data_IF_721196583255
#
_entry.id   IF_721196583255
#
_cell.length_a   1.000
_cell.length_b   1.000
_cell.length_c   1.000
_cell.angle_alpha   90.00
_cell.angle_beta   90.00
_cell.angle_gamma   90.00
#
_symmetry.space_group_name_H-M   'P 1'
#
loop_
_entity.id
_entity.type
_entity.pdbx_description
1 polymer ?
#
# COMPACT_ATOMS: atom_id res chain seq x y z
N UNK A 1 6.94 11.48 -11.17
CA UNK A 1 6.65 9.31 -11.33
C UNK A 1 7.44 9.47 -10.02
N UNK A 2 7.13 9.01 -9.69
CA UNK A 2 7.55 8.02 -7.80
C UNK A 2 8.33 7.23 -8.32
N UNK A 3 9.60 6.97 -8.50
CA UNK A 3 10.42 5.38 -8.87
C UNK A 3 9.86 5.16 -9.62
N UNK A 4 9.63 5.45 -11.60
CA UNK A 4 8.97 4.78 -12.25
C UNK A 4 7.37 4.64 -12.41
N UNK A 5 6.80 5.09 -11.41
CA UNK A 5 5.69 4.83 -10.77
C UNK A 5 4.70 6.03 -11.38
N UNK A 6 3.80 6.43 -12.20
CA UNK A 6 3.21 7.01 -12.95
C UNK A 6 2.46 8.06 -11.30
N UNK A 7 2.78 9.08 -11.07
CA UNK A 7 2.00 9.79 -10.03
C UNK A 7 0.63 10.30 -11.02
N UNK A 8 -0.08 9.66 -11.68
CA UNK A 8 -1.44 10.31 -12.07
C UNK A 8 -2.69 9.36 -12.37
N UNK A 9 -3.21 10.05 -11.25
CA UNK A 9 -4.45 9.23 -10.32
C UNK A 9 -5.18 10.57 -9.45
N UNK A 10 -6.42 9.76 -9.26
CA UNK A 10 -7.64 11.04 -8.50
C UNK A 10 -7.06 10.99 -7.17
N UNK A 11 -7.05 11.97 -6.50
CA UNK A 11 -6.85 11.36 -4.89
C UNK A 11 -7.43 10.46 -4.01
N UNK A 12 -6.94 9.90 -3.26
CA UNK A 12 -7.83 8.72 -2.01
C UNK A 12 -8.54 9.52 -1.30
N UNK A 13 -9.99 9.06 -1.61
CA UNK A 13 -10.93 9.80 -0.59
C UNK A 13 -11.52 9.21 0.43
N UNK A 14 -11.33 8.73 1.89
CA UNK A 14 -11.40 8.22 2.90
C UNK A 14 -13.23 8.32 3.61
N UNK A 15 -14.06 9.55 2.78
CA UNK A 15 -15.26 9.57 3.27
C UNK A 15 -16.14 9.24 2.35
N UNK A 16 -16.88 8.21 2.81
CA UNK A 16 -17.82 7.11 1.55
C UNK A 16 -18.84 8.48 1.30
N UNK A 17 -18.91 8.31 -0.20
CA UNK A 17 -20.32 8.91 -0.90
C UNK A 17 -21.44 7.72 -0.97
N UNK A 18 -20.83 6.46 -1.00
CA UNK A 18 -21.69 5.02 -1.17
C UNK A 18 -21.88 4.35 -0.08
N UNK A 19 -22.76 3.98 0.00
CA UNK A 19 -23.66 2.66 1.27
C UNK A 19 -22.57 1.57 1.10
N UNK A 20 -21.67 1.27 2.13
CA UNK A 20 -20.45 0.13 2.62
C UNK A 20 -20.86 -0.44 3.18
N UNK A 21 -22.34 -0.36 4.09
CA UNK A 21 -22.61 -1.62 4.73
C UNK A 21 -22.56 -3.11 3.93
N UNK A 22 -22.79 -3.46 2.93
CA UNK A 22 -22.41 -4.66 2.35
C UNK A 22 -21.09 -5.33 2.23
N UNK A 23 -20.30 -4.38 1.98
CA UNK A 23 -18.88 -4.55 1.76
C UNK A 23 -18.15 -4.83 3.17
N UNK A 24 -18.61 -3.58 4.13
CA UNK A 24 -18.24 -4.14 5.65
C UNK A 24 -18.63 -5.20 6.54
N UNK A 25 -19.83 -5.75 5.74
CA UNK A 25 -20.31 -6.99 6.53
C UNK A 25 -19.62 -8.45 5.79
N UNK A 26 -19.07 -8.48 4.23
CA UNK A 26 -18.30 -9.29 3.75
C UNK A 26 -17.16 -9.41 4.30
N UNK A 27 -16.37 -8.38 4.49
CA UNK A 27 -14.99 -8.16 4.92
C UNK A 27 -14.46 -7.95 6.04
N UNK A 28 -15.35 -7.37 6.94
CA UNK A 28 -15.49 -7.50 8.43
C UNK A 28 -16.19 -8.27 8.91
N UNK A 29 -17.56 -8.47 8.89
CA UNK A 29 -18.40 -9.48 9.71
C UNK A 29 -18.49 -8.64 10.82
N UNK A 30 -18.69 -9.46 12.14
CA UNK A 30 -19.00 -9.07 13.57
C UNK A 30 -17.85 -8.53 13.70
N UNK A 31 -16.95 -8.48 12.98
CA UNK A 31 -15.56 -7.98 14.31
C UNK A 31 -15.77 -6.60 13.72
N UNK A 32 -14.92 -5.46 14.88
CA UNK A 32 -14.80 -4.47 14.35
C UNK A 32 -13.72 -3.64 13.10
N UNK A 33 -12.94 -4.35 13.17
CA UNK A 33 -11.63 -4.04 12.31
C UNK A 33 -11.12 -4.92 11.18
N UNK A 34 -10.42 -4.33 10.32
CA UNK A 34 -9.59 -5.42 9.34
C UNK A 34 -8.57 -5.82 9.68
N UNK A 35 -8.22 -7.48 9.91
CA UNK A 35 -6.98 -8.09 9.85
C UNK A 35 -6.15 -8.45 9.32
N UNK A 36 -5.10 -8.64 9.26
CA UNK A 36 -3.95 -8.88 7.71
C UNK A 36 -4.21 -10.43 7.71
N UNK A 37 -4.32 -11.31 8.46
CA UNK A 37 -4.39 -12.56 8.59
C UNK A 37 -5.90 -13.04 7.98
N UNK A 38 -6.45 -12.48 8.59
CA UNK A 38 -8.37 -12.34 8.16
C UNK A 38 -8.09 -12.33 6.65
N UNK A 39 -7.49 -11.15 6.08
CA UNK A 39 -7.70 -11.44 4.87
C UNK A 39 -7.02 -11.61 3.83
N UNK A 40 -5.90 -12.60 4.53
CA UNK A 40 -5.25 -13.88 3.92
C UNK A 40 -5.62 -15.12 3.81
N UNK A 41 -6.18 -15.54 4.62
CA UNK A 41 -7.27 -16.22 4.56
C UNK A 41 -8.58 -16.57 4.07
N UNK A 42 -8.66 -15.23 4.00
CA UNK A 42 -10.30 -15.09 3.27
C UNK A 42 -10.21 -15.09 1.76
N UNK A 43 -8.65 -14.78 1.51
CA UNK A 43 -8.14 -14.53 0.06
C UNK A 43 -7.67 -16.26 -0.51
N UNK A 44 -7.25 -16.85 0.16
CA UNK A 44 -6.53 -18.28 0.11
C UNK A 44 -7.98 -19.22 -0.28
N UNK A 45 -9.30 -18.84 0.32
CA UNK A 45 -10.78 -19.64 -0.07
C UNK A 45 -11.41 -19.35 -0.93
N UNK A 46 -10.88 -17.90 -1.35
CA UNK A 46 -11.44 -17.45 -3.20
C UNK A 46 -11.00 -18.26 -4.41
N UNK A 47 -11.85 -18.61 -5.11
CA UNK A 47 -11.59 -19.19 -6.47
C UNK A 47 -12.05 -18.60 -7.52
N UNK A 48 -12.70 -16.98 -7.43
CA UNK A 48 -13.17 -16.17 -8.87
C UNK A 48 -12.04 -14.70 -8.13
N UNK A 49 -11.72 -14.40 -8.84
CA UNK A 49 -10.98 -12.95 -8.83
C UNK A 49 -12.38 -11.83 -9.54
N UNK A 50 -13.28 -11.95 -8.28
CA UNK A 50 -14.46 -10.82 -8.42
C UNK A 50 -13.81 -10.10 -7.20
N UNK A 51 -14.91 -8.79 -7.45
CA UNK A 51 -15.06 -6.98 -6.69
C UNK A 51 -14.55 -7.45 -5.69
N UNK A 52 -15.20 -8.31 -4.45
CA UNK A 52 -14.74 -8.91 -3.36
C UNK A 52 -13.63 -9.36 -3.30
N UNK A 53 -12.97 -10.20 -3.95
CA UNK A 53 -11.13 -10.27 -4.26
C UNK A 53 -10.48 -9.23 -4.49
N UNK A 54 -10.53 -8.04 -5.22
CA UNK A 54 -10.04 -7.28 -5.88
C UNK A 54 -10.56 -6.49 -4.40
N UNK A 55 -11.13 -6.42 -4.03
CA UNK A 55 -11.21 -5.74 -2.65
C UNK A 55 -10.37 -5.96 -1.61
N UNK A 56 -10.34 -7.26 -1.49
CA UNK A 56 -9.48 -7.82 0.28
C UNK A 56 -8.20 -7.98 -0.51
N UNK A 57 -7.86 -8.34 -1.60
CA UNK A 57 -6.51 -7.90 -2.53
C UNK A 57 -6.11 -6.74 -1.98
N UNK A 58 -6.46 -5.48 -2.24
CA UNK A 58 -6.22 -4.37 -2.30
C UNK A 58 -5.80 -3.85 -0.84
N UNK A 59 -6.76 -4.25 -0.03
CA UNK A 59 -6.84 -3.99 1.44
C UNK A 59 -5.41 -4.68 1.91
N UNK A 60 -5.38 -5.75 1.38
CA UNK A 60 -3.94 -6.74 1.95
C UNK A 60 -2.53 -5.66 1.64
N UNK A 61 -2.70 -5.76 0.62
CA UNK A 61 -1.54 -4.29 -0.23
C UNK A 61 -1.31 -3.61 0.23
N UNK A 62 -2.64 -2.69 0.59
CA UNK A 62 -2.15 -1.60 1.61
C UNK A 62 -1.67 -1.58 2.85
N UNK A 63 -2.47 -2.86 3.69
CA UNK A 63 -1.78 -2.69 4.92
C UNK A 63 -0.35 -3.50 5.23
N UNK A 64 -0.34 -4.18 3.94
CA UNK A 64 1.18 -4.84 3.93
C UNK A 64 2.63 -4.30 3.29
N UNK A 65 2.12 -3.47 2.13
CA UNK A 65 3.34 -3.28 0.98
C UNK A 65 2.91 -1.54 1.13
N UNK A 66 1.79 -0.67 0.73
CA UNK A 66 1.84 0.90 0.59
C UNK A 66 1.66 1.57 1.69
N UNK A 67 0.96 1.07 2.78
CA UNK A 67 0.84 1.66 3.97
C UNK A 67 1.30 0.74 5.35
N UNK A 68 2.38 -0.37 5.28
CA UNK A 68 2.60 -1.03 6.53
C UNK A 68 2.50 -0.32 7.73
N UNK A 69 1.25 -1.08 8.62
CA UNK A 69 1.15 -0.57 10.05
C UNK A 69 2.07 -1.08 10.68
N UNK A 70 2.25 -0.32 11.97
CA UNK A 70 2.82 -0.80 13.07
C UNK A 70 2.31 -1.71 14.27
N UNK A 71 0.85 -1.93 13.65
CA UNK A 71 -0.28 -2.90 14.57
C UNK A 71 -0.66 -3.47 13.62
N UNK A 72 -1.83 -4.24 14.25
CA UNK A 72 -2.52 -5.63 13.12
C UNK A 72 -4.01 -5.38 12.53
N UNK A 73 -4.12 -4.53 12.42
CA UNK A 73 -5.43 -3.78 11.81
C UNK A 73 -5.27 -2.65 11.29
N UNK A 74 -5.79 -2.80 10.23
CA UNK A 74 -6.29 -1.50 8.88
C UNK A 74 -6.98 -0.66 9.64
N UNK A 75 -7.11 0.34 9.16
CA UNK A 75 -7.82 1.77 9.56
C UNK A 75 -9.44 0.62 8.90
N UNK A 76 -10.68 1.38 9.01
CA UNK A 76 -11.70 1.04 8.12
C UNK A 76 -12.02 2.17 7.38
N UNK A 77 -11.19 3.09 7.50
CA UNK A 77 -11.35 4.34 6.46
C UNK A 77 -10.94 3.43 5.04
N UNK A 78 -9.89 3.01 5.01
CA UNK A 78 -9.55 1.87 3.76
C UNK A 78 -10.76 0.91 2.82
N UNK A 79 -11.75 0.60 3.83
CA UNK A 79 -13.13 0.05 3.54
C UNK A 79 -13.53 1.16 2.14
N UNK A 80 -14.15 2.43 2.48
CA UNK A 80 -14.19 3.83 1.72
C UNK A 80 -13.44 3.57 0.65
N UNK A 81 -12.42 3.19 0.71
CA UNK A 81 -10.66 3.50 -0.76
C UNK A 81 -11.22 2.58 -1.89
N UNK A 82 -11.82 1.45 -1.06
CA UNK A 82 -11.43 0.20 -1.73
C UNK A 82 -13.11 0.44 -2.69
N UNK A 83 -14.42 0.78 -2.47
CA UNK A 83 -15.88 0.43 -2.47
C UNK A 83 -15.83 0.83 -3.65
N UNK A 84 -14.84 1.57 -4.56
CA UNK A 84 -15.41 1.93 -5.78
C UNK A 84 -14.25 0.99 -6.35
N UNK A 85 -14.65 0.03 -6.60
CA UNK A 85 -13.19 -1.33 -7.53
C UNK A 85 -13.32 -0.41 -8.96
N UNK A 86 -14.22 -0.06 -9.84
CA UNK A 86 -13.91 0.56 -11.22
C UNK A 86 -13.04 1.11 -11.17
N UNK A 87 -12.90 1.84 -10.33
CA UNK A 87 -11.93 3.39 -10.38
C UNK A 87 -10.79 3.33 -9.59
N UNK A 88 -10.67 1.77 -8.48
CA UNK A 88 -9.45 1.71 -7.81
C UNK A 88 -8.38 1.64 -8.68
N UNK A 89 -8.08 1.49 -9.92
CA UNK A 89 -6.80 1.77 -10.71
C UNK A 89 -6.61 3.25 -10.80
N UNK A 90 -7.82 3.89 -11.05
CA UNK A 90 -7.15 5.63 -11.21
C UNK A 90 -6.93 6.57 -10.21
N UNK A 91 -6.62 5.44 -8.80
CA UNK A 91 -6.50 6.18 -7.24
C UNK A 91 -4.67 6.59 -7.79
N UNK A 92 -4.57 7.44 -6.80
CA UNK A 92 -3.51 7.88 -6.56
C UNK A 92 -2.59 6.75 -5.61
N UNK A 93 -2.49 5.92 -5.42
CA UNK A 93 -1.73 5.00 -4.65
C UNK A 93 -0.44 5.26 -4.60
N UNK A 94 0.47 5.97 -5.38
CA UNK A 94 1.82 6.42 -5.30
C UNK A 94 2.10 7.13 -3.91
N UNK A 95 1.32 8.62 -4.74
CA UNK A 95 0.83 9.45 -3.60
C UNK A 95 0.77 9.19 -2.29
N UNK A 96 -0.16 8.40 -2.25
CA UNK A 96 -0.69 8.05 -1.03
C UNK A 96 0.69 7.51 0.10
N UNK A 97 0.91 6.45 -0.75
CA UNK A 97 2.10 5.63 -0.29
C UNK A 97 2.92 6.47 0.21
N UNK A 98 3.50 7.83 -0.55
CA UNK A 98 4.65 8.31 0.14
C UNK A 98 4.10 9.55 1.06
N UNK A 99 2.92 9.96 1.03
CA UNK A 99 2.58 10.92 1.78
C UNK A 99 2.54 10.08 3.35
N UNK A 100 1.96 9.04 3.45
CA UNK A 100 1.84 8.32 4.27
C UNK A 100 3.43 8.10 5.06
N UNK A 101 4.39 7.57 4.07
CA UNK A 101 5.57 7.68 4.76
C UNK A 101 6.49 8.77 5.11
N UNK A 102 6.50 9.76 4.40
CA UNK A 102 6.91 11.42 5.08
C UNK A 102 6.32 11.78 5.92
N UNK A 103 4.77 11.39 6.43
CA UNK A 103 3.91 11.62 7.54
C UNK A 103 4.70 10.83 8.97
N UNK A 104 5.19 9.98 8.35
CA UNK A 104 5.45 8.71 9.83
C UNK A 104 7.51 9.15 9.96
N UNK A 105 8.10 9.28 8.96
CA UNK A 105 9.43 9.78 9.17
C UNK A 105 9.46 11.19 10.07
N UNK A 106 8.34 12.75 9.22
CA UNK A 106 8.17 13.40 10.69
C UNK A 106 8.00 13.20 12.08
N UNK A 107 6.72 12.21 11.73
CA UNK A 107 6.47 11.78 13.55
C UNK A 107 7.76 11.30 13.90
N UNK A 108 8.79 10.08 13.75
CA UNK A 108 9.54 9.43 14.12
C UNK A 108 10.96 10.90 14.55
N UNK A 109 11.13 12.11 13.71
CA UNK A 109 12.21 12.50 13.80
C UNK A 109 11.63 13.80 14.51
N UNK A 110 10.09 14.50 14.95
CA UNK A 110 9.57 15.18 15.26
C UNK A 110 9.43 15.06 16.49
N UNK A 111 8.49 13.93 17.29
CA UNK A 111 7.68 13.75 18.26
C UNK A 111 8.00 12.02 18.60
N UNK A 112 9.61 12.00 18.53
CA UNK A 112 10.37 10.81 18.83
C UNK A 112 9.28 9.50 18.91
N UNK A 113 8.66 8.95 17.99
CA UNK A 113 8.29 8.23 17.75
C UNK A 113 9.35 6.30 17.48
N UNK A 114 9.01 5.52 18.20
CA UNK A 114 9.52 4.63 18.49
C UNK A 114 9.48 3.47 17.14
N UNK A 115 8.91 4.02 16.32
CA UNK A 115 8.66 3.04 15.37
C UNK A 115 8.54 3.52 13.55
N UNK A 116 9.15 3.42 12.53
CA UNK A 116 8.79 4.00 11.52
C UNK A 116 7.36 3.08 11.01
N UNK A 117 6.46 3.85 10.53
CA UNK A 117 5.43 3.09 9.41
C UNK A 117 5.28 3.79 7.77
N UNK A 118 4.81 3.03 7.21
CA UNK A 118 4.11 3.40 5.56
C UNK A 118 5.62 2.52 5.30
N UNK A 119 5.82 2.45 3.56
CA UNK A 119 6.29 2.10 2.50
C UNK A 119 7.63 1.99 2.89
N UNK A 120 8.29 1.35 3.41
CA UNK A 120 9.39 1.40 3.52
C UNK A 120 10.92 0.45 2.69
N UNK A 121 9.66 0.07 1.53
CA UNK A 121 10.58 -0.39 0.26
C UNK A 121 10.74 0.58 -0.27
N UNK A 122 10.38 1.77 -0.55
CA UNK A 122 10.35 3.14 -0.75
C UNK A 122 11.60 3.25 -0.27
N UNK A 123 12.15 3.41 1.11
CA UNK A 123 13.40 3.93 1.30
C UNK A 123 14.46 2.79 1.01
N UNK A 124 13.99 2.01 0.69
CA UNK A 124 15.41 0.67 0.75
C UNK A 124 15.29 0.58 -0.82
N UNK A 125 14.45 0.98 -1.77
CA UNK A 125 14.85 1.44 -3.14
C UNK A 125 15.29 2.50 -3.80
N UNK A 126 15.09 3.74 -2.97
CA UNK A 126 16.05 4.97 -2.74
C UNK A 126 17.11 4.92 -2.30
N UNK A 127 17.24 4.11 -1.32
CA UNK A 127 18.70 3.89 -1.12
C UNK A 127 19.39 3.06 -2.11
N UNK A 128 19.12 2.03 -2.51
CA UNK A 128 19.59 1.16 -3.41
C UNK A 128 20.30 1.93 -4.75
N UNK A 129 18.87 3.62 -5.42
CA UNK A 129 19.31 4.20 -5.69
C UNK A 129 20.35 5.25 -5.66
N UNK A 130 20.79 5.34 -4.81
CA UNK A 130 21.61 6.88 -3.90
C UNK A 130 22.99 5.98 -3.38
N UNK A 131 23.21 4.54 -3.14
CA UNK A 131 24.73 4.12 -2.95
C UNK A 131 25.50 3.44 -3.99
N UNK A 132 26.33 4.29 -4.02
CA UNK A 132 27.67 4.50 -4.91
C UNK A 132 28.11 2.30 -5.08
N UNK A 133 27.60 1.78 -5.56
CA UNK A 133 28.15 0.28 -5.33
C UNK A 133 29.52 -0.06 -6.26
N UNK A 134 30.46 -0.01 -5.12
CA UNK A 134 32.11 -0.04 -5.50
C UNK A 134 32.48 -1.18 -6.34
N UNK A 135 31.86 -2.67 -6.78
CA UNK A 135 31.50 -3.59 -7.58
C UNK A 135 31.27 -3.30 -8.87
N UNK A 136 32.15 -2.86 -9.60
CA UNK A 136 32.10 -2.44 -11.31
C UNK A 136 31.26 -1.47 -11.51
N UNK A 137 31.10 -1.27 -12.99
CA UNK A 137 30.38 -0.38 -13.56
C UNK A 137 28.87 -0.32 -13.63
N UNK A 138 27.70 -0.17 -12.63
CA UNK A 138 26.52 -0.51 -12.73
C UNK A 138 26.12 0.84 -13.66
N UNK A 139 25.58 0.67 -14.85
CA UNK A 139 25.20 1.47 -15.78
C UNK A 139 23.95 2.23 -14.91
N UNK A 140 24.71 3.24 -14.24
CA UNK A 140 22.83 4.24 -14.30
C UNK A 140 21.99 4.75 -14.87
N UNK A 141 22.28 4.62 -15.87
CA UNK A 141 21.19 4.72 -17.26
C UNK A 141 19.73 3.99 -17.04
N UNK A 142 20.22 2.32 -16.46
CA UNK A 142 18.42 1.86 -16.20
C UNK A 142 18.80 1.71 -14.62
N UNK A 143 17.19 1.66 -14.59
CA UNK A 143 16.63 1.68 -13.19
C UNK A 143 17.24 0.08 -12.43
N UNK A 144 17.62 0.68 -11.26
CA UNK A 144 17.91 -0.74 -10.34
C UNK A 144 17.26 -1.92 -10.02
N UNK A 145 15.83 -1.51 -10.60
CA UNK A 145 14.67 -2.56 -10.75
C UNK A 145 14.93 -3.53 -11.84
N UNK A 146 15.05 -2.73 -13.14
CA UNK A 146 15.52 -3.72 -13.84
C UNK A 146 16.42 -4.95 -13.98
N UNK A 147 17.38 -4.21 -13.19
CA UNK A 147 19.22 -5.15 -12.99
C UNK A 147 18.37 -6.69 -12.42
N UNK A 148 17.67 -6.83 -11.24
CA UNK A 148 16.66 -7.76 -10.78
C UNK A 148 16.33 -8.91 -11.60
N UNK A 149 16.32 -8.60 -12.71
CA UNK A 149 15.64 -9.62 -13.69
C UNK A 149 16.63 -10.38 -14.46
N UNK A 150 17.99 -10.02 -14.02
CA UNK A 150 19.17 -10.97 -14.24
C UNK A 150 19.57 -11.87 -13.79
N UNK A 151 19.03 -12.85 -12.99
CA UNK A 151 19.58 -13.78 -12.19
C UNK A 151 18.85 -15.25 -13.12
#
# INVERSE_FOLDING_TARGET
MIMGIKDRGKSIEFQGVSDISDLKDAIIGDKCRVSLSDLEEQLQDLWDADDLFLARFTLLAIGAILCPLTGIHLSNLYLNAVSDIRNLGKKNWASHAVRHLMESIRRYQVKHAKNLSGCTIYLQLLYLHHVEWQTGYVDRSIHPIDLWDFE
#
